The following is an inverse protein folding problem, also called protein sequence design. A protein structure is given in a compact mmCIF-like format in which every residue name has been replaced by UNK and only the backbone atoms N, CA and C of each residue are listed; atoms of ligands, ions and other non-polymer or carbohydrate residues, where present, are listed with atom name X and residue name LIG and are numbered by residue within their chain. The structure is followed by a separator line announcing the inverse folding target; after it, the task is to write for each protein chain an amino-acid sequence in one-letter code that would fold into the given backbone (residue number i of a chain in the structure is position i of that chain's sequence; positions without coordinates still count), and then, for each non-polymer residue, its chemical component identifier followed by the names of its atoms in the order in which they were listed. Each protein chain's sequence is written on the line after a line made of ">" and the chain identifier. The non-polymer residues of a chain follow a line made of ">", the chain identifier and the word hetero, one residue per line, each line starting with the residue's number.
data_IF_650084562348
#
_entry.id   IF_650084562348
#
_cell.length_a   1.000
_cell.length_b   1.000
_cell.length_c   1.000
_cell.angle_alpha   90.00
_cell.angle_beta   90.00
_cell.angle_gamma   90.00
#
_symmetry.space_group_name_H-M   'P 1'
#
loop_
_entity.id
_entity.type
_entity.pdbx_description
1 polymer ?
#
# COMPACT_ATOMS: atom_id res chain seq x y z
N UNK A 1 -19.75 -8.77 15.49
CA UNK A 1 -19.38 -7.50 15.24
C UNK A 1 -19.36 -7.42 13.81
N UNK A 2 -20.20 -6.34 13.56
CA UNK A 2 -20.02 -6.29 11.88
C UNK A 2 -18.72 -5.37 11.28
N UNK A 3 -18.06 -6.02 10.41
CA UNK A 3 -16.63 -5.07 9.79
C UNK A 3 -17.10 -4.14 8.58
N UNK A 4 -16.85 -2.83 8.96
CA UNK A 4 -17.23 -2.21 8.10
C UNK A 4 -16.10 -1.51 7.55
N UNK A 5 -15.90 -0.89 6.00
CA UNK A 5 -15.04 0.22 5.65
C UNK A 5 -15.24 1.23 5.57
N UNK A 6 -14.29 2.05 6.52
CA UNK A 6 -14.16 3.64 6.67
C UNK A 6 -12.76 3.77 5.59
N UNK A 7 -13.52 5.01 4.60
CA UNK A 7 -13.38 5.52 3.31
C UNK A 7 -13.06 6.94 3.33
N UNK A 8 -11.81 7.58 3.79
CA UNK A 8 -11.74 9.18 3.58
C UNK A 8 -11.23 9.39 2.46
N UNK A 9 -11.26 10.33 1.54
CA UNK A 9 -10.92 10.68 0.26
C UNK A 9 -10.00 12.62 0.89
N UNK A 10 -8.75 12.39 0.93
CA UNK A 10 -8.28 13.67 0.94
C UNK A 10 -7.42 14.41 -0.38
N UNK A 11 -6.57 14.74 -0.25
CA UNK A 11 -5.88 15.69 -1.23
C UNK A 11 -4.32 14.78 -1.83
N UNK A 12 -4.92 14.44 -3.05
CA UNK A 12 -3.49 13.60 -3.79
C UNK A 12 -3.52 11.65 -2.95
N UNK A 13 -4.40 11.86 -2.04
CA UNK A 13 -4.82 10.38 -1.97
C UNK A 13 -5.78 9.71 -1.40
N UNK A 14 -6.44 8.96 -1.60
CA UNK A 14 -7.59 8.15 -0.73
C UNK A 14 -7.09 7.02 0.08
N UNK A 15 -8.08 6.81 1.66
CA UNK A 15 -7.67 5.71 2.40
C UNK A 15 -8.31 5.70 2.73
N UNK A 16 -8.47 3.96 3.38
CA UNK A 16 -9.95 2.80 3.62
C UNK A 16 -9.19 2.29 4.73
N UNK A 17 -9.81 1.82 5.77
CA UNK A 17 -9.85 1.10 6.45
C UNK A 17 -10.95 -0.09 6.88
N UNK A 18 -10.82 -1.35 7.02
CA UNK A 18 -11.77 -1.97 7.77
C UNK A 18 -11.65 -2.15 9.12
N UNK A 19 -12.56 -2.06 9.53
CA UNK A 19 -12.71 -1.67 11.15
C UNK A 19 -13.94 -3.12 11.67
N UNK A 20 -13.21 -3.54 12.96
CA UNK A 20 -13.80 -4.47 13.82
C UNK A 20 -13.52 -4.15 15.10
N UNK A 21 -14.28 -4.04 16.05
CA UNK A 21 -14.09 -3.80 17.43
C UNK A 21 -13.04 -2.67 17.76
N UNK A 22 -13.46 -1.78 17.31
CA UNK A 22 -12.41 -0.64 17.59
C UNK A 22 -10.89 -0.94 16.91
N UNK A 23 -10.54 -1.77 15.91
CA UNK A 23 -9.39 -1.98 15.36
C UNK A 23 -9.22 -2.53 14.06
N UNK A 24 -8.26 -1.79 13.00
CA UNK A 24 -8.22 -2.03 11.63
C UNK A 24 -7.79 -3.51 11.36
N UNK A 25 -8.70 -4.50 10.99
CA UNK A 25 -8.55 -5.60 10.47
C UNK A 25 -7.45 -5.40 9.01
N UNK A 26 -7.79 -4.72 8.05
CA UNK A 26 -7.23 -3.80 6.74
C UNK A 26 -7.06 -2.57 5.98
N UNK A 27 -5.93 -2.30 5.71
CA UNK A 27 -5.99 -1.18 5.06
C UNK A 27 -5.59 -1.05 3.70
N UNK A 28 -6.23 0.15 3.15
CA UNK A 28 -5.76 0.24 1.34
C UNK A 28 -5.66 2.24 1.25
N UNK A 29 -4.85 2.23 0.56
CA UNK A 29 -3.93 3.39 -0.13
C UNK A 29 -4.26 3.80 -1.46
N UNK A 30 -4.78 4.78 -2.18
CA UNK A 30 -4.22 4.78 -3.69
C UNK A 30 -3.90 6.79 -3.62
N UNK A 31 -3.24 6.67 -4.80
CA UNK A 31 -1.98 7.65 -4.51
C UNK A 31 -2.57 8.61 -5.99
N UNK A 32 -3.98 8.07 -6.84
CA UNK A 32 -4.29 8.75 -8.00
C UNK A 32 -3.15 7.74 -9.38
N UNK A 33 -2.45 6.98 -8.84
CA UNK A 33 -2.01 6.39 -10.51
C UNK A 33 -2.67 6.08 -11.51
N UNK A 34 -2.87 6.79 -12.75
CA UNK A 34 -3.82 6.32 -13.62
C UNK A 34 -3.80 5.03 -14.23
N UNK A 35 -2.40 4.33 -14.27
CA UNK A 35 -2.20 3.38 -14.65
C UNK A 35 -2.20 2.13 -13.70
N UNK A 36 -3.30 1.41 -13.38
CA UNK A 36 -4.16 1.11 -11.86
C UNK A 36 -4.67 0.03 -12.46
N UNK A 37 -5.26 -1.02 -11.63
CA UNK A 37 -5.84 -2.14 -11.79
C UNK A 37 -7.63 -1.88 -11.85
N UNK A 38 -8.03 -2.61 -13.06
CA UNK A 38 -9.17 -1.80 -13.41
C UNK A 38 -9.53 -1.15 -14.52
N UNK A 39 -8.50 -0.16 -15.02
CA UNK A 39 -7.64 0.36 -16.27
C UNK A 39 -8.43 -0.22 -17.36
N UNK A 40 -9.42 0.31 -18.00
CA UNK A 40 -9.05 -0.92 -19.65
C UNK A 40 -9.49 0.16 -20.70
N UNK A 41 -7.93 0.16 -21.45
CA UNK A 41 -7.82 1.30 -22.45
C UNK A 41 -7.15 0.59 -23.75
N UNK A 42 -7.42 1.24 -24.91
CA UNK A 42 -6.15 0.92 -25.87
C UNK A 42 -4.95 1.46 -25.63
N UNK A 43 -4.24 0.36 -25.80
CA UNK A 43 -2.73 0.20 -25.86
C UNK A 43 -2.27 -0.21 -27.31
N UNK A 44 -1.56 0.05 -27.75
CA UNK A 44 -0.36 -0.20 -29.19
C UNK A 44 0.80 -1.36 -28.52
N UNK A 45 0.55 -2.26 -29.12
CA UNK A 45 1.89 -2.98 -29.02
C UNK A 45 2.99 -2.77 -29.60
N UNK A 46 3.93 -2.59 -28.97
CA UNK A 46 4.94 -1.64 -29.03
C UNK A 46 6.52 -2.64 -29.61
N UNK A 47 6.56 -3.91 -28.61
CA UNK A 47 7.75 -4.82 -28.67
C UNK A 47 6.55 -6.38 -28.34
N UNK A 48 7.08 -6.93 -29.12
CA UNK A 48 6.53 -8.46 -28.72
C UNK A 48 7.90 -9.52 -28.04
N UNK A 49 7.45 -10.03 -27.29
CA UNK A 49 8.99 -10.91 -26.68
C UNK A 49 8.91 -12.39 -27.51
N UNK A 50 10.04 -12.84 -28.08
CA UNK A 50 10.34 -13.80 -29.02
C UNK A 50 9.99 -15.30 -28.29
N UNK A 51 9.08 -15.91 -28.89
CA UNK A 51 8.61 -17.05 -28.50
C UNK A 51 7.52 -17.19 -27.00
N UNK A 52 7.37 -16.08 -26.87
CA UNK A 52 6.66 -15.97 -25.57
C UNK A 52 4.92 -15.56 -26.26
N UNK A 53 3.94 -15.36 -25.01
CA UNK A 53 2.38 -14.13 -25.22
C UNK A 53 2.96 -13.28 -24.24
N UNK A 54 4.35 -12.72 -24.36
CA UNK A 54 4.63 -11.28 -23.45
C UNK A 54 4.97 -10.31 -24.68
N UNK A 55 4.94 -9.20 -23.99
CA UNK A 55 5.50 -8.02 -24.42
C UNK A 55 5.57 -6.61 -24.19
N UNK A 56 5.74 -5.62 -24.47
CA UNK A 56 5.34 -4.14 -24.09
C UNK A 56 4.35 -3.67 -24.70
N UNK A 57 3.47 -2.99 -24.03
CA UNK A 57 2.35 -1.56 -24.79
C UNK A 57 2.61 -0.83 -24.26
N UNK A 58 1.93 0.56 -25.23
CA UNK A 58 2.34 1.78 -25.38
C UNK A 58 1.18 2.37 -24.91
N UNK A 59 0.80 3.40 -23.72
CA UNK A 59 -0.67 3.81 -24.18
C UNK A 59 -0.47 5.31 -24.66
N UNK A 60 -1.98 5.56 -24.80
CA UNK A 60 -1.61 7.67 -25.42
C UNK A 60 -1.11 7.91 -25.04
N UNK A 61 -0.76 7.84 -23.30
CA UNK A 61 -0.34 9.37 -22.79
C UNK A 61 1.29 8.81 -22.37
N UNK A 62 1.78 7.81 -23.28
CA UNK A 62 3.56 7.33 -23.26
C UNK A 62 3.15 6.52 -22.23
N UNK A 63 2.71 6.12 -21.39
CA UNK A 63 3.13 4.84 -20.08
C UNK A 63 2.99 3.42 -20.94
N UNK A 64 4.18 2.90 -20.49
CA UNK A 64 4.52 1.62 -20.99
C UNK A 64 3.84 0.37 -19.79
N UNK A 65 3.68 -0.65 -20.25
CA UNK A 65 3.04 -1.75 -19.67
C UNK A 65 3.53 -3.17 -20.38
N UNK A 66 4.04 -3.75 -19.24
CA UNK A 66 3.67 -5.60 -19.89
C UNK A 66 2.90 -6.02 -20.09
N UNK A 67 2.69 -6.77 -20.95
CA UNK A 67 1.17 -7.32 -21.83
C UNK A 67 1.62 -8.93 -21.31
N UNK A 68 0.71 -9.16 -20.65
CA UNK A 68 0.34 -10.89 -20.55
C UNK A 68 -0.18 -11.62 -21.59
N UNK A 69 -0.28 -12.42 -21.61
CA UNK A 69 -1.10 -13.86 -22.28
C UNK A 69 -1.82 -13.13 -24.05
N UNK A 70 -0.70 -12.25 -24.70
CA UNK A 70 -0.94 -11.72 -25.90
C UNK A 70 -2.06 -13.11 -26.49
N UNK A 71 -2.49 -12.37 -27.70
CA UNK A 71 -2.93 -13.63 -29.02
C UNK A 71 -1.80 -13.68 -29.81
N UNK A 72 -1.99 -15.18 -29.92
CA UNK A 72 -1.09 -15.76 -31.31
C UNK A 72 -0.47 -14.37 -32.20
N UNK A 73 -1.84 -14.27 -32.82
CA UNK A 73 -1.77 -13.23 -34.17
C UNK A 73 -1.41 -11.84 -33.77
N UNK A 74 -1.43 -11.28 -32.39
CA UNK A 74 -1.28 -10.39 -32.19
C UNK A 74 0.28 -9.26 -32.69
N UNK A 75 0.42 -8.45 -33.46
CA UNK A 75 1.58 -7.94 -34.53
C UNK A 75 1.87 -7.17 -33.68
N UNK A 76 3.52 -6.25 -33.47
CA UNK A 76 3.75 -5.25 -33.25
C UNK A 76 2.80 -3.78 -34.33
N UNK A 77 2.95 -2.87 -33.48
CA UNK A 77 2.45 -1.68 -34.39
C UNK A 77 0.58 -1.61 -34.03
N UNK A 78 -0.09 -3.12 -34.06
CA UNK A 78 -1.44 -2.93 -33.21
C UNK A 78 -2.03 -2.27 -32.28
N UNK A 79 -3.47 -1.93 -32.35
CA UNK A 79 -4.22 -1.23 -30.84
C UNK A 79 -4.50 -2.59 -30.51
N UNK A 80 -4.62 -2.83 -29.02
CA UNK A 80 -5.71 -3.82 -28.43
C UNK A 80 -6.32 -3.40 -27.46
N UNK A 81 -7.15 -3.47 -26.90
CA UNK A 81 -8.11 -3.54 -25.77
C UNK A 81 -7.22 -4.04 -24.51
N UNK A 82 -6.71 -3.34 -24.09
CA UNK A 82 -6.38 -4.05 -22.70
C UNK A 82 -6.93 -3.80 -21.34
N UNK A 83 -6.98 -4.56 -19.99
CA UNK A 83 -6.98 -4.28 -18.82
C UNK A 83 -6.03 -4.23 -17.97
N UNK A 84 -5.49 -3.26 -17.13
CA UNK A 84 -4.78 -2.96 -15.86
C UNK A 84 -5.09 -4.56 -14.65
N UNK A 85 -3.95 -5.34 -14.82
CA UNK A 85 -4.49 -6.44 -13.79
C UNK A 85 -3.15 -6.14 -12.28
N UNK A 86 -1.87 -5.69 -12.80
CA UNK A 86 -0.81 -5.35 -11.55
C UNK A 86 -0.79 -3.26 -12.07
N UNK A 87 -0.75 -2.87 -10.71
CA UNK A 87 -0.37 -1.56 -10.74
C UNK A 87 1.42 -1.61 -11.08
N UNK A 88 2.07 -0.26 -11.62
CA UNK A 88 3.76 -0.06 -11.37
C UNK A 88 3.87 -0.43 -9.93
N UNK A 89 5.09 -0.83 -9.63
CA UNK A 89 5.86 -1.58 -8.47
C UNK A 89 7.08 -0.78 -8.50
N UNK A 90 7.54 0.13 -7.75
CA UNK A 90 8.70 0.55 -7.43
C UNK A 90 9.37 -0.09 -6.93
N UNK A 91 10.73 -0.21 -6.86
CA UNK A 91 11.79 -0.60 -5.89
C UNK A 91 13.13 -0.44 -5.76
N UNK A 92 14.09 -1.06 -5.28
CA UNK A 92 15.43 -0.28 -5.19
C UNK A 92 16.22 -0.59 -6.58
N UNK A 93 16.20 0.50 -7.15
CA UNK A 93 17.39 0.74 -8.76
C UNK A 93 16.49 0.60 -9.55
N UNK A 94 15.18 0.27 -9.38
CA UNK A 94 13.90 -0.06 -10.75
C UNK A 94 12.51 -0.03 -10.56
N UNK A 95 11.88 0.46 -11.59
CA UNK A 95 10.20 0.38 -11.65
C UNK A 95 10.06 -0.79 -12.96
N UNK A 96 8.90 -1.98 -12.02
CA UNK A 96 8.91 -2.58 -12.64
C UNK A 96 7.04 -2.06 -13.41
N UNK A 97 6.92 -2.27 -15.02
CA UNK A 97 6.20 -1.62 -15.41
C UNK A 97 4.73 -2.28 -14.73
N UNK A 98 3.85 -0.98 -15.17
CA UNK A 98 2.38 -2.46 -15.07
C UNK A 98 2.14 -3.23 -15.95
N UNK A 99 1.18 -4.25 -15.19
CA UNK A 99 0.96 -5.92 -15.94
C UNK A 99 -0.54 -5.43 -16.46
N UNK A 100 -0.75 -5.57 -18.10
CA UNK A 100 -1.69 -5.89 -18.65
C UNK A 100 -2.09 -7.05 -19.21
N UNK A 101 -3.24 -7.06 -19.51
CA UNK A 101 -4.15 -8.63 -20.07
C UNK A 101 -5.20 -7.97 -21.46
N UNK A 102 -5.07 -8.69 -22.49
CA UNK A 102 -5.74 -8.45 -23.50
C UNK A 102 -7.32 -8.55 -22.99
N UNK A 103 -8.39 -7.42 -23.33
CA UNK A 103 -9.85 -7.15 -22.86
C UNK A 103 -10.08 -7.08 -24.30
N UNK A 104 -10.87 -7.95 -25.00
CA UNK A 104 -11.51 -7.74 -26.48
C UNK A 104 -12.98 -7.75 -25.68
N UNK A 105 -13.61 -7.02 -26.46
CA UNK A 105 -15.07 -6.53 -26.24
C UNK A 105 -15.64 -5.38 -25.21
N UNK A 106 -14.60 -5.27 -24.14
CA UNK A 106 -14.53 -4.31 -22.84
C UNK A 106 -14.38 -3.05 -23.57
N UNK A 107 -15.64 -2.18 -22.75
CA UNK A 107 -15.20 -0.51 -23.41
C UNK A 107 -14.32 0.22 -22.00
N UNK A 108 -13.81 0.77 -22.82
CA UNK A 108 -12.97 1.68 -22.37
C UNK A 108 -12.95 2.80 -20.82
N UNK A 109 -12.29 2.45 -20.04
CA UNK A 109 -12.81 3.05 -18.49
C UNK A 109 -11.57 3.05 -17.76
N UNK A 110 -11.36 4.64 -16.99
CA UNK A 110 -10.87 4.92 -15.77
C UNK A 110 -10.67 3.88 -14.93
N UNK A 111 -9.23 3.56 -14.21
CA UNK A 111 -9.36 2.81 -13.05
C UNK A 111 -10.54 3.07 -11.75
N UNK A 112 -10.86 2.35 -11.32
CA UNK A 112 -12.39 2.93 -10.44
C UNK A 112 -10.95 3.78 -9.24
N UNK A 113 -11.70 4.61 -8.65
CA UNK A 113 -11.40 4.63 -7.11
C UNK A 113 -11.41 4.07 -6.22
N UNK A 114 -11.06 3.83 -5.00
CA UNK A 114 -10.74 3.05 -3.71
C UNK A 114 -11.93 2.96 -3.14
N UNK A 115 -12.79 3.79 -3.02
CA UNK A 115 -14.42 3.58 -2.57
C UNK A 115 -15.27 2.37 -3.94
N UNK A 116 -15.14 2.52 -5.05
CA UNK A 116 -15.37 1.93 -6.15
C UNK A 116 -14.86 0.07 -5.79
N UNK A 117 -13.44 0.41 -5.86
CA UNK A 117 -12.92 -1.16 -5.75
C UNK A 117 -13.63 -1.96 -4.16
N UNK A 118 -13.72 -1.34 -3.08
CA UNK A 118 -14.30 -1.97 -2.44
C UNK A 118 -15.60 -1.67 -2.77
N UNK A 119 -16.65 -1.44 -3.12
CA UNK A 119 -17.84 -1.32 -3.02
C UNK A 119 -18.08 -2.88 -4.24
N UNK A 120 -17.49 -2.73 -5.49
CA UNK A 120 -17.04 -3.97 -5.96
C UNK A 120 -17.15 -5.23 -5.50
N UNK A 121 -16.28 -5.18 -4.30
CA UNK A 121 -16.16 -6.41 -3.80
C UNK A 121 -17.67 -7.14 -2.72
N UNK A 122 -18.58 -6.33 -2.90
CA UNK A 122 -20.04 -6.34 -1.84
C UNK A 122 -19.94 -6.17 -0.63
N UNK A 123 -18.57 -5.07 -0.32
CA UNK A 123 -18.29 -4.47 1.10
C UNK A 123 -19.04 -3.73 1.51
N UNK A 124 -19.16 -3.35 2.77
CA UNK A 124 -19.96 -2.10 2.87
C UNK A 124 -18.94 -0.85 2.92
N UNK A 125 -19.41 0.25 2.48
CA UNK A 125 -18.24 1.45 2.70
C UNK A 125 -19.02 2.52 3.18
N UNK A 126 -18.61 3.08 4.27
CA UNK A 126 -18.98 4.17 5.04
C UNK A 126 -18.14 5.70 4.44
N UNK A 127 -18.17 6.72 3.66
CA UNK A 127 -17.52 7.87 3.71
C UNK A 127 -17.58 8.57 4.93
N UNK A 128 -16.44 9.00 5.73
CA UNK A 128 -15.63 9.42 6.75
C UNK A 128 -14.95 11.25 6.50
N UNK A 129 -15.76 12.23 7.39
CA UNK A 129 -14.89 13.65 7.25
C UNK A 129 -13.62 13.57 7.17
N UNK A 130 -12.79 13.98 7.13
CA UNK A 130 -11.55 14.16 7.05
C UNK A 130 -10.84 14.68 8.56
N UNK A 131 -12.04 16.23 9.10
CA UNK A 131 -11.75 16.37 9.83
C UNK A 131 -12.12 15.97 11.20
N UNK A 132 -12.61 14.79 10.57
CA UNK A 132 -13.28 13.53 11.54
C UNK A 132 -12.24 13.02 12.26
N UNK A 133 -12.08 11.96 13.82
CA UNK A 133 -11.40 11.25 13.94
C UNK A 133 -11.64 9.69 14.09
N UNK A 134 -12.26 9.19 13.01
CA UNK A 134 -12.47 7.72 12.83
C UNK A 134 -11.48 7.27 12.39
N UNK A 135 -10.03 7.50 11.73
CA UNK A 135 -8.93 7.15 11.33
C UNK A 135 -7.97 6.74 12.73
N UNK A 136 -7.90 7.89 13.11
CA UNK A 136 -7.26 8.34 14.02
C UNK A 136 -7.47 7.29 15.75
N UNK A 137 -8.97 6.92 16.17
CA UNK A 137 -9.83 6.56 17.03
C UNK A 137 -9.53 5.09 16.84
N UNK A 138 -9.05 4.49 15.23
CA UNK A 138 -9.18 3.07 15.02
C UNK A 138 -7.83 2.52 15.51
N UNK A 139 -6.59 3.57 15.18
CA UNK A 139 -4.89 3.40 15.17
C UNK A 139 -4.87 3.33 13.87
N UNK A 140 -5.00 4.65 12.84
CA UNK A 140 -4.64 4.35 11.51
C UNK A 140 -2.92 5.62 11.77
N UNK A 141 -2.77 6.14 12.62
CA UNK A 141 -1.24 6.94 13.18
C UNK A 141 -0.36 6.12 13.42
N UNK A 142 -0.78 4.82 14.39
CA UNK A 142 0.35 3.61 14.47
C UNK A 142 0.63 3.05 13.30
N UNK A 143 -0.47 2.62 12.25
CA UNK A 143 -0.46 1.80 11.10
C UNK A 143 0.30 2.94 10.10
N UNK A 144 -0.17 3.50 10.34
CA UNK A 144 1.21 4.59 9.57
C UNK A 144 2.59 4.47 10.00
N UNK A 145 2.41 4.76 10.99
CA UNK A 145 3.98 4.96 11.57
C UNK A 145 4.74 3.43 11.35
N UNK A 146 3.97 2.42 11.61
CA UNK A 146 4.43 1.05 11.55
C UNK A 146 4.50 0.48 9.82
N UNK A 147 4.02 1.49 9.28
CA UNK A 147 4.04 1.44 7.33
C UNK A 147 5.60 2.08 7.00
N UNK A 148 6.44 3.22 7.64
CA UNK A 148 7.58 4.07 7.59
C UNK A 148 8.28 3.52 8.02
N UNK A 149 8.30 2.29 9.48
CA UNK A 149 9.71 2.05 9.67
C UNK A 149 9.62 0.32 9.42
N UNK A 150 8.19 -0.08 9.17
CA UNK A 150 8.51 -1.87 9.07
C UNK A 150 8.80 -2.27 10.11
N UNK A 151 8.25 -1.87 11.12
CA UNK A 151 8.46 -2.33 12.88
C UNK A 151 7.15 -2.60 13.07
N UNK A 152 6.79 -3.58 13.72
CA UNK A 152 5.59 -4.12 14.67
C UNK A 152 5.99 -4.74 16.31
N UNK A 153 5.98 -4.09 17.35
CA UNK A 153 5.98 -4.23 18.77
C UNK A 153 4.64 -5.49 18.75
N UNK A 154 5.04 -6.57 19.74
CA UNK A 154 3.83 -7.54 20.58
C UNK A 154 4.95 -7.52 21.47
N UNK A 155 4.68 -8.06 22.43
CA UNK A 155 4.61 -8.50 23.80
C UNK A 155 5.99 -9.78 24.13
N UNK A 156 7.23 -9.02 24.27
CA UNK A 156 8.24 -9.54 23.92
C UNK A 156 9.78 -10.03 22.77
N UNK A 157 9.26 -9.17 21.73
CA UNK A 157 9.75 -9.09 20.44
C UNK A 157 8.79 -8.08 19.59
N UNK A 158 9.46 -7.62 18.28
CA UNK A 158 8.83 -7.09 17.38
C UNK A 158 9.11 -8.11 15.61
N UNK A 159 8.25 -7.75 14.41
CA UNK A 159 8.44 -8.22 13.67
C UNK A 159 9.13 -6.80 12.97
N UNK A 160 10.23 -7.35 11.56
CA UNK A 160 10.37 -6.41 11.14
C UNK A 160 10.11 -6.55 9.19
N UNK A 161 9.27 -6.04 8.61
CA UNK A 161 9.04 -5.89 7.58
C UNK A 161 10.07 -5.47 6.51
N UNK A 162 10.66 -5.55 5.35
CA UNK A 162 11.58 -5.73 4.80
C UNK A 162 11.09 -5.82 3.08
N UNK A 163 10.89 -4.49 2.20
CA UNK A 163 10.56 -5.12 1.02
C UNK A 163 11.85 -4.81 0.64
N UNK A 164 11.79 -5.75 -0.57
CA UNK A 164 12.75 -6.38 -1.61
C UNK A 164 12.14 -6.50 -2.93
N UNK A 165 13.65 -6.25 -3.85
CA UNK A 165 13.13 -6.10 -5.58
C UNK A 165 12.48 -7.46 -5.41
N UNK A 166 12.86 -8.87 -4.71
CA UNK A 166 12.86 -10.07 -5.25
C UNK A 166 11.33 -10.52 -4.07
N UNK A 167 11.22 -10.51 -3.06
CA UNK A 167 10.22 -10.41 -2.22
C UNK A 167 10.39 -9.75 -1.23
N UNK A 168 9.08 -9.49 0.10
CA UNK A 168 9.07 -9.02 1.05
C UNK A 168 9.57 -9.50 2.26
N UNK A 169 10.20 -9.47 2.83
CA UNK A 169 10.94 -10.04 4.17
C UNK A 169 10.38 -10.07 5.31
N UNK A 170 10.50 -11.04 6.21
CA UNK A 170 9.37 -10.25 7.52
C UNK A 170 10.61 -11.45 8.75
N UNK A 171 11.86 -10.64 9.51
CA UNK A 171 12.37 -11.19 10.35
C UNK A 171 11.61 -10.93 12.15
N UNK A 172 12.12 -11.76 12.84
CA UNK A 172 11.56 -11.64 13.75
C UNK A 172 12.59 -11.56 15.11
N UNK A 173 12.75 -10.46 15.20
CA UNK A 173 13.16 -10.31 16.98
C UNK A 173 12.46 -10.06 18.25
N UNK A 174 13.97 -10.73 19.05
CA UNK A 174 12.80 -10.27 20.69
C UNK A 174 13.65 -11.05 21.46
N UNK A 175 13.34 -11.24 22.95
CA UNK A 175 13.98 -11.90 23.86
C UNK A 175 13.36 -13.13 24.65
N UNK A 176 12.10 -13.59 24.22
CA UNK A 176 12.23 -14.75 24.36
C UNK A 176 12.52 -16.06 23.66
N UNK A 177 12.51 -16.88 24.34
CA UNK A 177 13.00 -18.32 24.23
C UNK A 177 12.28 -18.48 22.62
N UNK A 178 13.43 -19.05 21.75
CA UNK A 178 12.64 -19.25 20.21
C UNK A 178 11.64 -19.54 20.10
N UNK A 179 11.33 -20.89 20.54
CA UNK A 179 9.80 -21.49 20.01
C UNK A 179 8.40 -20.46 21.02
N UNK A 180 8.81 -19.73 21.59
CA UNK A 180 7.60 -18.54 22.60
C UNK A 180 7.93 -17.78 21.43
N UNK A 181 8.82 -17.30 21.15
CA UNK A 181 8.99 -15.79 20.25
C UNK A 181 8.78 -16.21 18.96
N UNK A 182 8.40 -17.20 18.51
CA UNK A 182 8.38 -17.62 17.13
C UNK A 182 6.45 -17.69 17.29
N UNK A 183 6.14 -18.32 18.02
CA UNK A 183 4.54 -18.25 18.31
C UNK A 183 4.02 -17.24 18.80
N UNK A 184 4.66 -16.17 19.37
CA UNK A 184 3.90 -15.10 19.81
C UNK A 184 4.18 -14.24 18.64
N UNK A 185 4.68 -14.35 17.72
CA UNK A 185 5.01 -13.06 16.26
C UNK A 185 3.64 -13.80 14.98
N UNK A 186 3.52 -15.25 15.43
CA UNK A 186 1.91 -15.81 14.41
C UNK A 186 1.02 -14.75 13.85
N UNK A 187 0.44 -14.50 15.27
CA UNK A 187 -0.60 -13.56 14.89
C UNK A 187 -0.08 -12.19 14.68
N UNK A 188 0.71 -11.92 14.57
CA UNK A 188 1.48 -10.18 14.47
C UNK A 188 1.16 -10.23 12.61
N UNK A 189 1.98 -11.19 12.56
CA UNK A 189 2.44 -11.46 11.01
C UNK A 189 1.17 -11.67 10.69
N UNK A 190 -0.07 -12.83 10.59
CA UNK A 190 -0.85 -12.48 9.85
C UNK A 190 -1.92 -11.36 9.63
N UNK A 191 -1.62 -10.89 10.95
CA UNK A 191 -2.86 -9.22 11.17
C UNK A 191 -2.00 -8.46 10.35
N UNK A 192 -0.34 -7.81 9.83
CA UNK A 192 0.15 -7.57 8.98
C UNK A 192 -0.16 -7.91 7.81
N UNK A 193 0.10 -8.61 7.37
CA UNK A 193 -0.23 -9.05 5.93
C UNK A 193 -1.54 -8.39 5.58
N UNK A 194 -2.79 -8.49 6.17
CA UNK A 194 -3.86 -7.54 6.21
C UNK A 194 -3.94 -6.32 6.09
N UNK A 195 -3.21 -5.58 7.38
CA UNK A 195 -3.15 -4.32 8.18
C UNK A 195 -2.74 -3.78 6.63
N UNK A 196 -1.26 -4.30 6.32
CA UNK A 196 -0.49 -3.09 5.88
C UNK A 196 -0.30 -3.59 4.18
N UNK A 197 -1.47 -4.35 3.49
CA UNK A 197 -1.68 -4.98 2.61
C UNK A 197 -0.84 -5.44 1.56
N UNK A 198 -0.26 -6.40 2.28
CA UNK A 198 1.38 -7.45 2.10
C UNK A 198 0.72 -8.15 1.12
N UNK A 199 1.39 -8.50 -0.45
CA UNK A 199 0.64 -9.18 -1.30
C UNK A 199 2.08 -9.39 -1.79
N UNK A 200 2.16 -11.05 -3.06
CA UNK A 200 3.30 -11.21 -3.52
C UNK A 200 3.90 -12.51 -2.93
N UNK A 201 5.35 -12.18 -3.51
CA UNK A 201 6.32 -13.15 -2.60
C UNK A 201 6.84 -12.99 -0.85
N UNK A 202 6.25 -13.51 -0.33
CA UNK A 202 6.84 -13.04 0.70
C UNK A 202 7.69 -14.52 1.86
N UNK A 203 8.90 -13.62 2.23
CA UNK A 203 9.81 -14.91 3.26
C UNK A 203 9.64 -14.54 4.81
N UNK A 204 8.82 -15.22 5.48
CA UNK A 204 9.08 -15.08 7.07
C UNK A 204 10.39 -15.98 7.26
N UNK A 205 11.39 -15.36 8.13
CA UNK A 205 12.26 -15.82 9.00
C UNK A 205 12.22 -16.32 10.69
N UNK A 206 11.29 -17.24 10.38
CA UNK A 206 11.44 -17.68 12.13
C UNK A 206 12.69 -18.15 12.80
N UNK A 207 12.90 -17.62 14.43
CA UNK A 207 14.13 -18.27 14.98
C UNK A 207 14.41 -19.48 14.59
N UNK A 208 15.67 -20.45 14.30
CA UNK A 208 15.77 -20.84 14.47
C UNK A 208 15.35 -22.60 15.59
N UNK A 209 14.68 -23.60 15.20
CA UNK A 209 14.00 -24.43 15.76
C UNK A 209 14.62 -25.69 15.84
N UNK A 210 15.21 -26.24 16.20
CA UNK A 210 15.52 -27.49 16.30
C UNK A 210 14.89 -28.81 16.11
N UNK A 211 13.98 -28.73 17.05
CA UNK A 211 12.85 -29.75 17.40
C UNK A 211 11.92 -29.80 16.42
N UNK A 212 11.55 -31.28 15.54
CA UNK A 212 10.71 -31.06 14.23
C UNK A 212 9.34 -30.92 14.94
N UNK A 213 9.42 -31.09 16.20
CA UNK A 213 7.89 -31.16 16.86
C UNK A 213 7.47 -29.58 16.66
N UNK A 214 8.55 -28.82 17.26
CA UNK A 214 8.25 -27.04 17.77
C UNK A 214 8.06 -26.45 16.22
N UNK A 215 8.70 -26.85 14.90
CA UNK A 215 8.60 -26.18 13.84
C UNK A 215 7.10 -26.72 13.68
N UNK A 216 6.82 -27.79 13.74
CA UNK A 216 5.30 -28.48 13.29
C UNK A 216 4.14 -27.36 14.05
N UNK A 217 4.38 -27.60 15.25
CA UNK A 217 3.71 -26.51 15.73
C UNK A 217 3.61 -24.78 15.58
N UNK A 218 4.83 -24.34 15.03
CA UNK A 218 4.52 -23.29 14.42
C UNK A 218 3.40 -23.16 13.28
N UNK A 219 4.27 -24.15 12.40
CA UNK A 219 3.64 -24.04 10.83
C UNK A 219 1.76 -24.20 11.36
N UNK A 220 1.91 -24.90 12.53
CA UNK A 220 -0.36 -25.43 12.67
C UNK A 220 -0.31 -23.98 12.48
N UNK A 221 0.41 -23.30 14.15
CA UNK A 221 -0.52 -21.87 14.66
C UNK A 221 -0.53 -20.79 13.18
N UNK A 222 0.66 -20.93 12.75
CA UNK A 222 0.78 -20.18 10.93
C UNK A 222 -0.41 -20.14 10.39
N UNK A 223 -0.64 -21.96 9.78
CA UNK A 223 -1.80 -22.11 9.26
C UNK A 223 -3.14 -21.73 9.63
N UNK A 224 -3.10 -22.12 10.97
CA UNK A 224 -4.90 -21.64 11.73
C UNK A 224 -4.81 -20.02 11.66
N UNK A 225 -3.98 -19.20 12.25
CA UNK A 225 -4.00 -17.77 11.63
C UNK A 225 -4.29 -17.49 10.18
N UNK A 226 -3.71 -17.98 9.63
CA UNK A 226 -3.67 -17.90 8.08
C UNK A 226 -5.24 -18.46 7.16
N UNK A 227 -5.71 -18.68 8.06
CA UNK A 227 -7.40 -19.77 7.41
C UNK A 227 -8.07 -19.04 6.39
N UNK A 228 -8.16 -17.62 6.58
CA UNK A 228 -8.99 -16.58 5.96
C UNK A 228 -7.82 -15.79 4.48
N UNK A 229 -6.75 -15.86 4.83
CA UNK A 229 -5.04 -15.53 3.56
C UNK A 229 -5.69 -16.33 2.72
N UNK A 230 -5.77 -15.56 1.30
CA UNK A 230 -5.56 -15.97 0.40
C UNK A 230 -4.23 -16.23 -0.22
N UNK A 231 -3.99 -17.44 -1.20
CA UNK A 231 -2.47 -17.56 -1.01
C UNK A 231 -1.69 -19.07 -0.94
N UNK A 232 -0.56 -19.16 -1.21
CA UNK A 232 -0.05 -20.60 -1.25
C UNK A 232 1.03 -20.25 0.12
N UNK A 233 1.17 -21.59 0.97
CA UNK A 233 2.23 -21.49 1.80
C UNK A 233 3.45 -22.67 1.86
N UNK A 234 4.55 -22.59 1.71
CA UNK A 234 5.23 -23.53 2.32
C UNK A 234 5.19 -24.12 3.80
N UNK A 235 5.46 -25.33 3.79
CA UNK A 235 5.93 -25.67 5.57
C UNK A 235 7.15 -25.12 5.60
N UNK A 236 7.78 -25.24 7.32
CA UNK A 236 8.61 -24.61 7.89
C UNK A 236 9.75 -25.61 7.23
N UNK A 237 11.09 -24.83 6.91
CA UNK A 237 12.27 -25.42 6.30
C UNK A 237 13.06 -25.55 7.66
N UNK A 238 13.77 -26.52 7.18
CA UNK A 238 15.13 -26.99 8.95
C UNK A 238 15.51 -25.48 8.80
N UNK A 239 15.48 -24.43 8.30
CA UNK A 239 16.28 -23.21 8.77
C UNK A 239 15.65 -22.31 9.42
N UNK A 240 14.08 -22.61 9.55
CA UNK A 240 13.18 -21.40 10.03
C UNK A 240 12.37 -20.68 9.07
N UNK A 241 12.52 -21.04 7.97
CA UNK A 241 11.68 -19.87 6.90
C UNK A 241 10.49 -20.79 6.12
N UNK A 242 9.80 -19.68 6.09
CA UNK A 242 8.42 -20.08 5.53
C UNK A 242 8.38 -19.14 4.14
N UNK A 243 8.16 -19.72 3.10
CA UNK A 243 7.52 -18.98 1.95
C UNK A 243 5.97 -19.10 1.27
N UNK A 244 5.80 -17.46 1.61
CA UNK A 244 4.03 -17.35 1.47
C UNK A 244 4.16 -16.54 0.01
N UNK A 245 3.44 -16.81 -0.88
CA UNK A 245 2.93 -16.31 -2.20
C UNK A 245 1.82 -15.96 -2.48
N UNK A 246 1.35 -14.86 -2.51
CA UNK A 246 -0.22 -15.01 -3.02
C UNK A 246 -0.39 -13.31 -4.35
N UNK A 247 -1.59 -13.39 -4.83
CA UNK A 247 -1.82 -12.17 -5.87
C UNK A 247 -1.05 -10.63 -5.58
N UNK A 248 0.05 -10.22 -6.32
CA UNK A 248 0.17 -8.66 -6.30
C UNK A 248 -0.71 -8.00 -7.04
N UNK A 249 -1.06 -7.31 -6.87
CA UNK A 249 -1.73 -6.25 -7.44
C UNK A 249 -1.38 -4.76 -7.34
N UNK A 250 -0.98 -4.48 -6.65
CA UNK A 250 -0.46 -2.96 -5.33
C UNK A 250 1.14 -3.04 -5.03
N UNK A 251 1.77 -2.06 -4.87
CA UNK A 251 2.29 -1.90 -3.53
C UNK A 251 1.43 -1.81 -2.15
N UNK A 252 2.24 -2.55 -1.13
CA UNK A 252 1.73 -2.63 -0.02
C UNK A 252 2.37 -1.48 0.68
N UNK A 253 1.45 -0.97 1.86
CA UNK A 253 1.82 0.50 2.32
C UNK A 253 3.05 0.30 2.99
N UNK A 254 3.82 -0.81 3.51
CA UNK A 254 5.38 -0.30 3.75
C UNK A 254 6.22 -0.43 2.64
N UNK A 255 6.33 -1.10 1.45
CA UNK A 255 6.77 -0.83 0.01
C UNK A 255 6.71 0.27 -0.32
N UNK A 256 5.25 1.47 -0.24
CA UNK A 256 4.93 2.49 -1.09
C UNK A 256 5.74 3.46 -0.29
N UNK A 257 5.24 3.41 1.60
CA UNK A 257 6.04 4.63 2.28
C UNK A 257 7.44 4.74 2.75
N UNK A 258 8.44 3.33 2.22
CA UNK A 258 9.38 3.84 2.14
C UNK A 258 10.13 3.75 0.61
N UNK A 259 8.97 3.45 -0.48
CA UNK A 259 10.26 3.58 -1.67
C UNK A 259 9.82 5.48 -1.15
N UNK A 260 8.71 5.84 -1.10
CA UNK A 260 8.15 7.52 -1.47
C UNK A 260 7.90 8.15 0.05
N UNK A 261 9.06 8.54 1.00
CA UNK A 261 8.45 9.08 2.03
C UNK A 261 8.36 10.25 2.37
N UNK A 262 9.01 11.19 1.01
CA UNK A 262 8.67 12.21 1.03
C UNK A 262 7.39 12.97 0.65
N UNK A 263 6.66 11.80 -0.28
CA UNK A 263 4.99 11.79 -1.06
C UNK A 263 4.47 11.25 0.06
N UNK A 264 4.29 10.43 0.91
CA UNK A 264 3.55 10.17 2.17
C UNK A 264 3.64 11.27 3.46
N UNK A 265 4.72 12.26 3.10
CA UNK A 265 4.53 12.86 4.13
C UNK A 265 3.63 14.47 3.48
N UNK A 266 4.29 14.46 2.77
CA UNK A 266 3.17 15.59 1.96
C UNK A 266 1.47 15.11 2.30
N UNK A 267 1.16 14.46 1.81
CA UNK A 267 -0.19 13.81 1.95
C UNK A 267 -0.67 13.75 3.29
N UNK A 268 0.03 13.09 4.17
CA UNK A 268 0.14 13.39 5.57
C UNK A 268 -0.33 14.65 6.63
N UNK A 269 1.25 15.78 6.11
CA UNK A 269 0.61 17.00 5.96
C UNK A 269 -0.40 18.11 6.00
N UNK A 270 -1.32 17.45 4.29
CA UNK A 270 -2.29 18.08 3.63
C UNK A 270 -3.39 17.59 4.77
N UNK A 271 -3.31 16.40 4.76
CA UNK A 271 -4.53 16.32 6.16
C UNK A 271 -4.81 16.80 6.89
N UNK A 272 -3.51 16.80 7.64
CA UNK A 272 -3.39 17.38 9.32
C UNK A 272 -3.93 18.94 8.89
N UNK A 273 -3.47 19.68 7.77
CA UNK A 273 -3.63 21.44 7.54
C UNK A 273 -5.25 21.03 7.39
N UNK A 274 -5.95 20.16 6.93
CA UNK A 274 -7.17 20.10 6.56
C UNK A 274 -8.04 19.88 7.67
N UNK A 275 -7.44 19.44 9.01
CA UNK A 275 -7.93 20.02 10.77
C UNK A 275 -7.76 20.43 11.30
N UNK A 276 -6.69 21.50 10.55
CA UNK A 276 -6.42 22.52 11.78
C UNK A 276 -8.18 23.63 11.64
N UNK A 277 -7.81 23.25 12.94
CA UNK A 277 -9.65 24.46 13.63
C UNK A 277 -9.17 25.91 13.85
N UNK A 278 -7.75 26.31 14.37
CA UNK A 278 -7.57 27.68 14.98
C UNK A 278 -7.76 29.02 13.42
N UNK A 279 -8.04 29.59 13.52
CA UNK A 279 -8.97 30.37 12.63
C UNK A 279 -7.32 31.35 11.63
N UNK A 280 -7.26 31.61 10.63
CA UNK A 280 -6.32 32.79 9.56
C UNK A 280 -5.87 32.45 8.98
N UNK A 281 -4.93 32.44 8.54
CA UNK A 281 -3.82 31.67 7.41
C UNK A 281 -3.51 30.69 7.70
N UNK A 282 -3.71 29.56 6.80
CA UNK A 282 -3.17 27.97 6.89
C UNK A 282 -1.41 27.96 6.42
N UNK A 283 -0.63 28.18 8.16
CA UNK A 283 1.09 27.92 7.80
C UNK A 283 1.34 26.24 8.08
N UNK A 284 1.78 25.61 6.34
CA UNK A 284 2.68 24.47 6.30
C UNK A 284 4.30 24.61 6.84
N UNK A 285 4.11 23.84 7.81
CA UNK A 285 5.36 24.26 8.30
C UNK A 285 6.41 22.35 8.40
N UNK A 286 7.22 22.46 7.52
CA UNK A 286 7.57 20.82 7.34
C UNK A 286 9.25 21.27 6.59
N UNK A 287 9.92 20.10 6.23
CA UNK A 287 11.35 19.66 5.48
C UNK A 287 11.29 20.49 4.01
N UNK A 288 12.17 21.14 3.58
CA UNK A 288 11.70 21.94 1.96
C UNK A 288 11.37 20.60 1.24
N UNK A 289 12.35 19.35 0.86
CA UNK A 289 11.70 18.32 0.71
C UNK A 289 9.68 17.92 0.46
N UNK A 290 9.46 17.82 1.63
CA UNK A 290 8.05 17.82 1.82
C UNK A 290 7.22 18.72 1.11
N UNK A 291 7.65 20.30 1.39
CA UNK A 291 7.04 21.21 0.42
C UNK A 291 6.96 20.99 -0.87
N UNK A 292 7.73 20.83 -1.33
CA UNK A 292 8.51 20.91 -2.80
C UNK A 292 7.28 20.02 -3.26
N UNK A 293 6.84 18.69 -2.52
CA UNK A 293 6.53 17.88 -3.14
C UNK A 293 4.38 17.58 -3.37
N UNK A 294 4.64 19.13 -2.43
CA UNK A 294 2.86 19.59 -2.58
C UNK A 294 2.77 19.98 -4.01
N UNK A 295 1.95 19.62 -5.01
CA UNK A 295 1.85 20.07 -6.42
C UNK A 295 0.61 21.56 -5.99
N UNK A 296 1.33 22.32 -6.97
CA UNK A 296 0.56 23.47 -6.88
C UNK A 296 -1.05 23.44 -6.95
N UNK A 297 -1.79 22.33 -7.77
CA UNK A 297 -3.06 21.88 -7.79
C UNK A 297 -3.52 21.56 -5.96
N UNK A 298 -2.80 20.84 -5.52
CA UNK A 298 -2.90 20.47 -3.87
C UNK A 298 -3.34 21.16 -3.09
N UNK A 299 -2.29 22.48 -3.41
CA UNK A 299 -2.03 23.63 -2.43
C UNK A 299 -3.59 24.54 -2.90
N UNK A 300 -3.88 24.21 -4.01
CA UNK A 300 -5.17 25.21 -4.65
C UNK A 300 -6.55 24.66 -3.68
N UNK A 301 -6.57 23.29 -4.28
CA UNK A 301 -7.42 22.31 -3.73
C UNK A 301 -7.91 22.12 -1.99
N UNK A 302 -6.10 22.29 -1.27
CA UNK A 302 -6.45 23.01 0.39
C UNK A 302 -6.88 24.11 0.65
N UNK A 303 -6.35 25.53 -0.69
CA UNK A 303 -7.17 26.62 0.26
C UNK A 303 -8.91 26.66 -0.51
N UNK A 304 -9.32 26.17 -1.16
CA UNK A 304 -10.55 25.78 -1.58
C UNK A 304 -11.00 24.83 -0.86
N UNK A 305 -10.81 23.86 -0.12
CA UNK A 305 -11.10 22.94 1.15
C UNK A 305 -11.08 24.14 2.04
N UNK A 306 -10.45 24.45 2.78
CA UNK A 306 -10.36 25.26 4.04
C UNK A 306 -10.74 26.36 4.36
N UNK A 307 -11.05 27.29 3.09
CA UNK A 307 -11.10 28.71 2.40
C UNK A 307 -10.21 29.79 3.16
N UNK A 308 -9.06 29.21 3.48
CA UNK A 308 -8.07 29.81 4.04
C UNK A 308 -6.68 30.10 3.01
N UNK A 309 -6.15 31.15 3.22
CA UNK A 309 -4.70 31.50 2.58
C UNK A 309 -3.82 30.35 2.82
N UNK A 310 -2.66 29.63 2.07
CA UNK A 310 -1.74 28.78 2.50
C UNK A 310 -0.50 29.31 3.12
N UNK A 311 0.15 29.63 3.93
CA UNK A 311 1.75 29.56 3.74
C UNK A 311 2.88 28.27 3.93
N UNK A 312 3.46 29.12 3.12
CA UNK A 312 4.93 27.61 3.50
C UNK A 312 6.08 28.15 4.52
N UNK A 313 6.13 27.63 5.49
CA UNK A 313 7.56 27.86 5.93
C UNK A 313 8.24 26.33 6.12
N UNK A 314 9.72 26.54 5.33
CA UNK A 314 10.59 25.48 4.82
C UNK A 314 11.27 25.70 6.62
N UNK A 315 11.40 24.12 7.21
CA UNK A 315 12.12 24.22 8.15
C UNK A 315 13.02 22.60 7.57
N UNK A 316 14.51 22.96 7.37
CA UNK A 316 15.24 21.88 7.27
C UNK A 316 15.55 20.84 8.20
N UNK A 317 15.61 21.34 9.36
CA UNK A 317 15.63 20.52 11.04
C UNK A 317 14.68 18.98 11.43
N UNK A 318 13.44 19.76 10.47
CA UNK A 318 12.48 18.81 10.78
C UNK A 318 12.44 17.36 9.80
N UNK A 319 12.45 16.15 10.52
CA UNK A 319 12.27 15.17 9.86
C UNK A 319 11.51 15.07 8.65
N UNK A 320 11.57 14.25 7.76
CA UNK A 320 10.69 13.78 6.37
C UNK A 320 9.17 14.33 7.20
N UNK A 321 8.91 13.08 8.23
CA UNK A 321 7.57 12.49 9.11
C UNK A 321 6.86 14.26 9.81
N UNK A 322 8.00 14.72 10.38
CA UNK A 322 7.84 15.84 11.21
C UNK A 322 7.07 17.09 11.07
N UNK A 323 6.32 17.50 9.44
CA UNK A 323 5.60 18.43 9.21
C UNK A 323 4.30 18.38 9.84
N UNK A 324 4.28 19.95 10.16
CA UNK A 324 2.64 19.92 11.04
C UNK A 324 2.10 21.39 10.17
N UNK A 325 0.88 21.43 10.37
CA UNK A 325 0.13 22.48 10.36
C UNK A 325 -0.46 23.12 11.08
N UNK A 326 -1.26 24.71 11.24
CA UNK A 326 -1.04 25.56 12.06
C UNK A 326 -1.65 26.78 11.55
N UNK A 327 -3.48 27.64 12.58
CA UNK A 327 -3.57 28.50 11.80
C UNK A 327 -2.62 30.14 12.60
N UNK A 328 -2.36 30.99 11.52
CA UNK A 328 -1.80 31.67 12.08
C UNK A 328 -2.49 33.25 11.77
N UNK A 329 -2.23 34.29 12.25
CA UNK A 329 -2.70 35.56 11.65
C UNK A 329 -3.07 35.85 10.36
N UNK A 330 -3.49 36.47 9.86
CA UNK A 330 -3.71 37.08 8.48
C UNK A 330 -2.75 38.07 8.48
#
# INVERSE_FOLDING_TARGET
>A
MSADWLHEAGIGEERAILVSGGRILSARVCWGEKVRPGLVAQARLVTRHAGSRRGVVRFDDGAEALVDQLPREATEGVSLTVRVTRAAIAERGRTKLPVVRPAPGEDPRPAPSLREELEATGASVKSVAITGRAFADNGWDELAEQAVTGEIAFAGGSIIVSPTPAMTLIDIDGTLPPLKLALSAVDVIADALHRLDIGGSVGIDFPTLHEKKDRQHVDKALGDALIDWQGERTAMNGFGFVHLVSRLERASLVARYTRFPVAAAARALLRNAERVSEPGALLLTAHPRVLAAILPAWETELASRTGRTIRRKEDPALALSGGFAQGVPL
#
